data_IF_375769654413
#
_entry.id   IF_375769654413
#
_cell.length_a   1.000
_cell.length_b   1.000
_cell.length_c   1.000
_cell.angle_alpha   90.00
_cell.angle_beta   90.00
_cell.angle_gamma   90.00
#
_symmetry.space_group_name_H-M   'P 1'
#
loop_
_entity.id
_entity.type
_entity.pdbx_description
1 polymer ?
#
# COMPACT_ATOMS: atom_id res chain seq x y z
N UNK A 1 22.47 8.15 12.07
CA UNK A 1 21.43 7.52 10.79
C UNK A 1 20.25 7.64 11.16
N UNK A 2 19.66 8.43 9.97
CA UNK A 2 18.28 8.33 9.93
C UNK A 2 17.14 6.93 9.85
N UNK A 3 16.55 6.68 10.54
CA UNK A 3 15.34 5.38 10.40
C UNK A 3 14.24 5.64 10.09
N UNK A 4 13.32 5.80 8.41
CA UNK A 4 12.49 5.81 8.29
C UNK A 4 11.81 4.27 8.36
N UNK A 5 10.35 4.53 8.70
CA UNK A 5 9.16 3.32 8.62
C UNK A 5 7.94 3.45 8.69
N UNK A 6 7.02 3.05 8.01
CA UNK A 6 6.07 3.03 7.56
C UNK A 6 4.91 2.44 8.08
N UNK A 7 3.90 3.33 8.90
CA UNK A 7 2.90 2.72 9.45
C UNK A 7 1.05 2.37 8.66
N UNK A 8 0.87 1.67 8.45
CA UNK A 8 -0.34 0.81 7.51
C UNK A 8 -1.67 1.50 8.72
N UNK A 9 -2.56 0.77 7.69
CA UNK A 9 -3.83 1.23 8.41
C UNK A 9 -3.81 0.90 9.75
N UNK A 10 -3.79 -0.50 9.09
CA UNK A 10 -4.01 -1.32 10.60
C UNK A 10 -2.95 -1.45 11.60
N UNK A 11 -1.93 -0.80 11.57
CA UNK A 11 -0.84 -0.56 12.85
C UNK A 11 0.25 -1.23 12.07
N UNK A 12 0.76 -1.91 11.27
CA UNK A 12 1.49 -2.75 10.89
C UNK A 12 2.37 -1.41 10.62
N UNK A 13 4.01 -1.73 11.16
CA UNK A 13 5.28 -1.16 10.98
C UNK A 13 5.75 -1.37 10.13
N UNK A 14 6.73 -1.08 9.11
CA UNK A 14 7.46 -1.70 7.98
C UNK A 14 8.94 -0.92 8.24
N UNK A 15 10.10 -1.39 8.44
CA UNK A 15 10.96 -0.76 8.64
C UNK A 15 11.56 -0.10 7.10
N UNK A 16 12.31 0.87 6.93
CA UNK A 16 12.49 1.47 5.55
C UNK A 16 14.13 2.12 5.35
N UNK A 17 15.10 1.23 5.40
CA UNK A 17 16.44 1.70 5.98
C UNK A 17 16.94 2.35 5.39
N UNK A 18 16.79 2.22 3.65
CA UNK A 18 17.17 2.65 2.67
C UNK A 18 15.74 3.40 2.07
N UNK A 19 14.99 4.11 2.96
CA UNK A 19 14.13 5.59 3.28
C UNK A 19 12.84 5.36 2.73
N UNK A 20 12.26 6.36 2.90
CA UNK A 20 10.73 5.89 2.93
C UNK A 20 9.93 7.48 2.16
N UNK A 21 9.87 7.35 1.16
CA UNK A 21 9.20 8.43 0.20
C UNK A 21 8.38 8.11 -0.91
N UNK A 22 6.80 8.52 -1.40
CA UNK A 22 6.34 8.18 -2.11
C UNK A 22 6.93 8.24 -3.35
N UNK A 23 7.22 7.16 -3.78
CA UNK A 23 7.49 6.42 -5.39
C UNK A 23 8.64 5.76 -5.33
N UNK A 24 9.15 5.73 -3.93
CA UNK A 24 10.52 5.13 -3.72
C UNK A 24 10.97 4.55 -1.94
N UNK A 25 10.05 3.54 -1.65
CA UNK A 25 10.51 2.84 -0.23
C UNK A 25 11.05 1.79 -0.52
N UNK A 26 12.46 1.59 0.38
CA UNK A 26 13.61 0.62 0.26
C UNK A 26 13.66 -0.02 1.48
N UNK A 27 13.39 -1.27 1.75
CA UNK A 27 13.34 -2.00 2.86
C UNK A 27 14.45 -3.12 2.62
N UNK A 28 15.02 -3.40 3.76
CA UNK A 28 16.16 -4.57 2.92
C UNK A 28 15.67 -5.55 4.87
N UNK A 29 15.87 -7.20 4.09
CA UNK A 29 15.28 -8.41 5.06
C UNK A 29 16.07 -9.39 4.69
N UNK A 30 16.60 -9.78 6.12
CA UNK A 30 17.01 -10.94 6.36
C UNK A 30 16.99 -12.59 5.67
N UNK A 31 16.10 -12.46 4.96
CA UNK A 31 15.14 -13.46 4.34
C UNK A 31 14.13 -13.37 2.80
N UNK A 32 13.80 -14.15 2.55
CA UNK A 32 12.29 -14.22 1.44
C UNK A 32 11.38 -14.12 1.89
N UNK A 33 11.16 -14.83 3.54
CA UNK A 33 10.47 -14.84 4.31
C UNK A 33 9.41 -13.72 5.16
N UNK A 34 10.68 -13.29 5.09
CA UNK A 34 10.85 -11.64 5.83
C UNK A 34 9.98 -10.76 5.05
N UNK A 35 10.38 -10.92 3.73
CA UNK A 35 10.20 -9.80 2.67
C UNK A 35 8.33 -10.31 2.48
N UNK A 36 8.12 -11.57 1.99
CA UNK A 36 6.90 -11.76 2.12
C UNK A 36 6.01 -11.48 3.28
N UNK A 37 6.36 -11.40 4.26
CA UNK A 37 5.05 -11.07 5.23
C UNK A 37 5.03 -9.95 5.65
N UNK A 38 5.85 -8.61 4.89
CA UNK A 38 5.47 -7.37 5.07
C UNK A 38 4.86 -6.91 3.58
N UNK A 39 5.34 -7.93 2.23
CA UNK A 39 4.59 -7.66 1.34
C UNK A 39 3.34 -7.91 1.80
N UNK A 40 2.77 -9.20 1.99
CA UNK A 40 1.16 -9.36 2.69
C UNK A 40 0.63 -8.53 3.00
N UNK A 41 0.98 -7.28 4.04
CA UNK A 41 0.67 -6.27 4.27
C UNK A 41 0.19 -5.51 3.24
N UNK A 42 0.79 -5.11 2.34
CA UNK A 42 0.67 -3.85 1.98
C UNK A 42 -0.64 -3.99 0.59
N UNK A 43 -1.94 -4.44 1.33
CA UNK A 43 -2.78 -4.48 1.11
C UNK A 43 -3.49 -3.38 0.85
N UNK A 44 -4.81 -2.87 -0.34
CA UNK A 44 -5.91 -1.86 -0.59
C UNK A 44 -6.07 -1.00 0.31
N UNK A 45 -6.62 -2.47 1.59
CA UNK A 45 -7.22 -1.68 2.90
C UNK A 45 -6.03 -0.71 3.69
N UNK A 46 -5.01 -1.75 4.16
CA UNK A 46 -3.80 -1.25 4.96
C UNK A 46 -3.18 0.07 4.07
N UNK A 47 -3.18 0.32 2.64
CA UNK A 47 -2.54 1.41 2.05
C UNK A 47 -3.64 2.82 1.95
N UNK A 48 -4.59 2.75 2.80
CA UNK A 48 -5.80 3.31 3.17
C UNK A 48 -5.88 4.74 3.83
N UNK A 49 -4.65 4.47 4.76
CA UNK A 49 -3.74 5.33 5.22
C UNK A 49 -2.50 4.88 5.67
N UNK A 50 -1.93 5.67 5.51
CA UNK A 50 -0.10 5.33 5.39
C UNK A 50 0.27 6.50 6.22
N UNK A 51 1.16 6.68 7.53
CA UNK A 51 2.13 6.87 8.26
C UNK A 51 3.47 6.99 7.90
N UNK A 52 4.48 7.77 7.12
CA UNK A 52 5.62 7.92 7.35
C UNK A 52 6.20 8.53 8.23
N UNK A 53 6.89 8.00 9.54
CA UNK A 53 7.70 8.35 10.33
C UNK A 53 9.19 8.31 10.11
N UNK A 54 9.83 9.45 10.18
CA UNK A 54 11.25 9.19 10.68
C UNK A 54 12.07 9.77 12.12
N UNK A 55 13.04 9.02 12.20
CA UNK A 55 13.45 8.93 13.91
C UNK A 55 12.33 9.23 14.68
N UNK A 56 11.10 8.45 14.37
CA UNK A 56 9.69 8.52 15.57
C UNK A 56 9.11 10.01 15.05
N UNK A 57 9.27 10.76 14.31
CA UNK A 57 8.43 11.93 14.16
C UNK A 57 7.96 11.79 12.78
N UNK A 58 6.57 12.09 13.38
CA UNK A 58 5.61 11.68 11.82
C UNK A 58 6.23 12.77 10.48
N UNK A 59 6.32 12.29 9.38
CA UNK A 59 7.26 13.05 8.37
C UNK A 59 6.39 13.30 7.39
N UNK A 60 5.14 12.18 6.78
CA UNK A 60 3.74 12.23 6.27
C UNK A 60 3.24 11.38 6.22
N UNK A 61 2.03 12.21 5.84
CA UNK A 61 0.53 11.20 5.81
C UNK A 61 -0.16 10.88 4.86
N UNK A 62 -0.41 10.00 4.12
CA UNK A 62 -0.88 9.95 3.28
C UNK A 62 -2.28 9.23 3.38
N UNK A 63 -3.30 8.94 2.03
CA UNK A 63 -4.61 8.44 1.77
C UNK A 63 -4.71 7.37 0.61
N UNK A 64 -5.14 6.50 0.39
CA UNK A 64 -5.68 5.98 -0.80
C UNK A 64 -4.71 5.98 -1.48
N UNK A 65 -3.20 4.92 -1.30
CA UNK A 65 -2.24 4.74 -1.63
C UNK A 65 -2.60 3.69 -3.04
N UNK A 66 -1.31 2.86 -3.64
CA UNK A 66 -1.52 1.96 -4.50
C UNK A 66 -0.14 1.28 -4.29
N UNK A 67 -0.26 -0.29 -4.42
CA UNK A 67 1.09 -0.89 -4.79
C UNK A 67 2.21 -0.48 -5.93
N UNK A 68 2.38 0.22 -6.44
CA UNK A 68 2.06 0.19 -8.20
C UNK A 68 3.31 -1.29 -8.49
N UNK A 69 4.79 -1.19 -7.66
CA UNK A 69 5.16 -2.12 -8.12
C UNK A 69 6.26 -2.84 -7.17
N UNK A 70 6.99 -3.66 -6.72
CA UNK A 70 7.73 -4.27 -5.85
C UNK A 70 8.97 -4.51 -6.82
N UNK A 71 10.29 -4.38 -6.65
CA UNK A 71 11.39 -4.97 -7.00
C UNK A 71 11.81 -5.38 -5.58
N UNK A 72 12.58 -6.86 -6.02
CA UNK A 72 13.44 -7.75 -4.73
C UNK A 72 14.60 -8.09 -5.58
N UNK A 73 15.56 -7.55 -4.87
CA UNK A 73 17.40 -8.22 -5.42
C UNK A 73 18.05 -8.59 -4.01
N UNK A 74 18.03 -9.92 -4.31
CA UNK A 74 18.51 -11.18 -3.04
C UNK A 74 19.82 -11.60 -3.27
N UNK A 75 20.51 -11.07 -2.66
CA UNK A 75 21.99 -11.13 -2.35
C UNK A 75 22.62 -12.70 -1.74
N UNK A 76 23.83 -13.31 -2.08
CA UNK A 76 24.18 -14.01 -2.14
C UNK A 76 23.79 -14.84 -0.82
N UNK A 77 24.10 -14.04 0.16
CA UNK A 77 23.88 -14.51 1.66
C UNK A 77 22.40 -14.76 1.94
N UNK A 78 21.32 -14.41 1.02
CA UNK A 78 20.14 -15.24 1.22
C UNK A 78 18.98 -13.68 1.63
N UNK A 79 19.97 -12.59 1.90
CA UNK A 79 19.12 -11.11 2.31
C UNK A 79 18.53 -10.50 1.09
N UNK A 80 17.51 -9.95 1.19
CA UNK A 80 16.91 -9.51 0.17
C UNK A 80 16.91 -7.75 0.07
N UNK A 81 16.91 -7.02 -0.60
CA UNK A 81 16.54 -5.47 -0.56
C UNK A 81 15.11 -5.26 -1.54
N UNK A 82 14.44 -5.16 -1.56
CA UNK A 82 13.31 -4.63 -1.35
C UNK A 82 13.05 -3.15 -1.73
N UNK A 83 12.19 -2.68 -3.26
CA UNK A 83 12.44 -1.45 -3.79
C UNK A 83 10.28 -1.40 -3.80
N UNK A 84 9.74 -0.95 -2.63
CA UNK A 84 8.02 -1.12 -3.04
C UNK A 84 7.74 0.66 -3.83
N UNK A 85 7.35 0.71 -5.01
CA UNK A 85 6.94 1.61 -5.41
C UNK A 85 5.25 1.97 -4.94
N UNK A 86 4.71 2.66 -3.98
CA UNK A 86 4.00 3.44 -3.57
C UNK A 86 3.47 4.65 -3.85
N UNK A 87 2.08 4.89 -4.51
CA UNK A 87 1.96 6.49 -4.80
C UNK A 87 0.52 6.52 -4.36
N UNK A 88 0.12 7.52 -5.23
CA UNK A 88 -0.99 8.33 -4.66
C UNK A 88 -1.96 7.31 -5.66
N UNK A 89 -3.52 6.98 -5.57
CA UNK A 89 -4.38 7.16 -6.78
C UNK A 89 -4.60 7.97 -6.98
N UNK A 90 -4.69 7.91 -8.38
CA UNK A 90 -4.66 8.80 -9.45
C UNK A 90 -6.54 9.55 -9.51
N UNK A 91 -7.15 10.64 -10.36
CA UNK A 91 -8.45 11.07 -9.69
C UNK A 91 -9.20 10.23 -10.47
N UNK A 92 -8.98 9.68 -11.61
CA UNK A 92 -9.43 8.61 -12.54
C UNK A 92 -9.93 7.51 -11.93
N UNK A 93 -8.48 6.81 -10.76
CA UNK A 93 -8.77 5.47 -10.22
C UNK A 93 -9.81 6.10 -9.14
N UNK A 94 -9.95 6.75 -8.29
CA UNK A 94 -10.41 6.97 -7.06
C UNK A 94 -12.10 7.49 -7.96
N UNK A 95 -12.71 8.08 -8.80
CA UNK A 95 -13.52 7.80 -9.83
C UNK A 95 -14.20 6.14 -10.26
N UNK A 96 -13.50 5.71 -10.81
CA UNK A 96 -13.34 4.48 -11.40
C UNK A 96 -14.00 3.96 -10.00
N UNK A 97 -13.34 3.84 -8.98
CA UNK A 97 -13.87 3.16 -7.60
C UNK A 97 -15.70 3.57 -7.04
N UNK A 98 -15.67 4.90 -7.15
CA UNK A 98 -17.03 5.77 -6.93
C UNK A 98 -17.95 4.82 -7.79
N UNK A 99 -17.46 4.42 -8.84
CA UNK A 99 -18.12 4.63 -10.31
C UNK A 99 -18.78 2.88 -9.88
N UNK A 100 -17.57 2.11 -9.55
CA UNK A 100 -18.20 0.50 -9.35
C UNK A 100 -19.42 0.45 -8.06
N UNK A 101 -19.00 1.36 -7.00
CA UNK A 101 -20.13 1.48 -5.63
C UNK A 101 -21.13 1.80 -6.38
N UNK A 102 -21.45 2.53 -7.06
CA UNK A 102 -22.49 3.07 -7.47
C UNK A 102 -23.23 2.28 -8.88
N UNK A 103 -22.42 1.74 -9.61
CA UNK A 103 -23.00 0.96 -10.57
C UNK A 103 -23.58 -0.51 -9.61
N UNK A 104 -22.88 -0.71 -8.71
CA UNK A 104 -23.37 -1.98 -7.97
C UNK A 104 -24.71 -2.33 -7.11
N UNK A 105 -24.62 -0.58 -6.63
CA UNK A 105 -25.78 0.17 -5.85
C UNK A 105 -27.44 0.56 -7.27
N UNK A 106 -26.93 0.65 -8.41
CA UNK A 106 -27.80 0.94 -9.39
C UNK A 106 -28.22 -0.23 -10.31
N UNK A 107 -27.47 -1.55 -10.23
CA UNK A 107 -27.73 -2.82 -10.15
C UNK A 107 -29.09 -3.47 -9.32
N UNK A 108 -28.47 -3.30 -8.01
CA UNK A 108 -29.55 -3.90 -6.82
C UNK A 108 -30.75 -2.95 -7.58
N UNK A 109 -30.56 -1.77 -7.56
CA UNK A 109 -32.02 -0.77 -7.68
C UNK A 109 -32.67 -1.65 -8.99
N UNK A 110 -31.94 -1.90 -10.14
CA UNK A 110 -32.67 -2.07 -11.55
C UNK A 110 -32.71 -3.69 -11.37
N UNK A 111 -32.48 -4.63 -10.67
CA UNK A 111 -32.93 -5.64 -10.88
C UNK A 111 -34.47 -5.36 -9.26
N UNK A 112 -34.44 -4.68 -8.81
CA UNK A 112 -35.22 -4.68 -7.79
C UNK A 112 -36.58 -4.33 -8.86
N UNK A 113 -36.28 -3.38 -9.51
CA UNK A 113 -36.97 -2.87 -10.43
C UNK A 113 -37.78 -3.57 -11.50
N UNK A 114 -36.89 -4.64 -12.22
CA UNK A 114 -37.00 -5.30 -13.19
C UNK A 114 -37.29 -6.70 -12.27
N UNK A 115 -36.96 -7.30 -11.21
CA UNK A 115 -37.67 -8.08 -10.81
C UNK A 115 -39.40 -7.95 -10.27
N UNK A 116 -39.79 -6.71 -10.35
CA UNK A 116 -41.17 -6.29 -10.09
C UNK A 116 -41.93 -6.15 -10.92
N UNK A 117 -41.64 -6.85 -12.35
CA UNK A 117 -42.48 -7.21 -13.65
C UNK A 117 -42.74 -8.26 -13.91
#
# INVERSE_FOLDING_TARGET
MSTSKIVLADGTEIVMPGGAALGYMRAHYDSRAAMLADWEKLTPANLKTVQIKTDGTVTGNYTDLVLESETSTVAEDGSVDTVYKIREKTELELLRERLAVLEGDMTEIDTALKGGK
#
